data_IF_130827930528
#
_entry.id   IF_130827930528
#
_cell.length_a   1.000
_cell.length_b   1.000
_cell.length_c   1.000
_cell.angle_alpha   90.00
_cell.angle_beta   90.00
_cell.angle_gamma   90.00
#
_symmetry.space_group_name_H-M   'P 1'
#
loop_
_entity.id
_entity.type
_entity.pdbx_description
1 polymer ?
#
# COMPACT_ATOMS: atom_id res chain seq x y z
N UNK A 1 20.28 -13.98 -10.63
CA UNK A 1 19.51 -12.59 -10.15
C UNK A 1 18.55 -13.23 -9.58
N UNK A 2 18.01 -12.84 -8.55
CA UNK A 2 16.71 -12.77 -8.08
C UNK A 2 16.03 -11.82 -8.89
N UNK A 3 15.24 -11.63 -9.48
CA UNK A 3 14.10 -11.04 -10.37
C UNK A 3 13.02 -10.92 -8.88
N UNK A 4 13.08 -9.82 -8.38
CA UNK A 4 12.39 -9.45 -6.97
C UNK A 4 10.79 -9.61 -7.99
N UNK A 5 9.97 -10.14 -7.32
CA UNK A 5 8.44 -10.38 -7.78
C UNK A 5 8.13 -9.13 -7.48
N UNK A 6 7.68 -8.32 -8.85
CA UNK A 6 7.09 -7.28 -8.61
C UNK A 6 6.01 -6.81 -7.64
N UNK A 7 5.35 -7.46 -7.37
CA UNK A 7 4.14 -7.81 -6.35
C UNK A 7 4.64 -7.86 -4.66
N UNK A 8 5.72 -8.24 -4.60
CA UNK A 8 6.77 -8.11 -3.73
C UNK A 8 7.41 -6.61 -3.49
N UNK A 9 7.44 -6.05 -4.19
CA UNK A 9 7.76 -4.67 -4.15
C UNK A 9 6.76 -3.88 -4.24
N UNK A 10 5.96 -3.62 -4.80
CA UNK A 10 4.68 -3.02 -4.58
C UNK A 10 4.15 -2.66 -3.37
N UNK A 11 4.07 -4.64 -3.08
CA UNK A 11 3.22 -4.43 -1.60
C UNK A 11 4.13 -4.28 -0.41
N UNK A 12 5.60 -4.29 -0.42
CA UNK A 12 5.84 -3.49 0.71
C UNK A 12 6.11 -2.34 0.65
N UNK A 13 6.31 -1.26 -0.15
CA UNK A 13 6.01 -0.40 -0.72
C UNK A 13 4.82 0.42 -0.53
N UNK A 14 3.52 -0.16 -0.15
CA UNK A 14 2.91 0.36 -0.05
C UNK A 14 2.38 0.19 1.62
N UNK A 15 3.11 -1.09 2.07
CA UNK A 15 3.16 -1.43 3.52
C UNK A 15 3.84 -0.69 4.26
N UNK A 16 4.90 -0.29 3.80
CA UNK A 16 5.93 0.80 4.43
C UNK A 16 5.15 2.55 4.42
N UNK A 17 4.36 2.74 3.84
CA UNK A 17 3.28 3.35 3.19
C UNK A 17 2.82 3.53 4.88
N UNK A 18 1.52 2.74 4.63
CA UNK A 18 0.77 2.53 5.58
C UNK A 18 1.16 2.63 7.12
N UNK A 19 2.53 2.31 7.11
CA UNK A 19 2.91 2.16 8.54
C UNK A 19 3.58 3.35 8.69
N UNK A 20 4.39 4.11 8.19
CA UNK A 20 4.61 6.00 7.78
C UNK A 20 2.89 6.68 8.18
N UNK A 21 1.99 6.08 7.86
CA UNK A 21 1.14 7.00 7.88
C UNK A 21 0.32 6.93 9.15
N UNK A 22 0.59 5.55 9.30
CA UNK A 22 0.30 4.89 11.23
C UNK A 22 0.77 5.66 11.76
N UNK A 23 1.68 5.97 12.22
CA UNK A 23 2.45 6.73 12.92
C UNK A 23 2.73 7.90 13.08
N UNK A 24 2.13 8.71 11.82
CA UNK A 24 2.20 10.01 12.08
C UNK A 24 0.61 10.43 11.61
N UNK A 25 -0.12 10.26 11.34
CA UNK A 25 -1.77 10.44 11.58
C UNK A 25 -2.46 9.23 11.18
N UNK A 26 -2.71 8.53 12.69
CA UNK A 26 -3.58 7.02 13.19
C UNK A 26 -5.04 7.32 12.51
N UNK A 27 -5.24 8.72 13.03
CA UNK A 27 -6.68 9.31 13.31
C UNK A 27 -6.94 9.00 11.88
N UNK A 28 -6.88 10.03 11.08
CA UNK A 28 -6.84 9.69 9.76
C UNK A 28 -6.77 8.84 9.02
N UNK A 29 -5.52 7.68 9.41
CA UNK A 29 -5.67 6.53 8.66
C UNK A 29 -6.55 5.51 9.17
N UNK A 30 -6.91 5.74 10.28
CA UNK A 30 -8.37 4.87 10.93
C UNK A 30 -9.60 4.29 9.55
N UNK A 31 -10.18 6.03 9.61
CA UNK A 31 -11.36 6.36 8.65
C UNK A 31 -10.81 5.76 7.29
N UNK A 32 -9.85 5.75 6.79
CA UNK A 32 -9.08 5.39 5.42
C UNK A 32 -8.86 3.56 5.18
N UNK A 33 -8.56 3.10 6.49
CA UNK A 33 -7.84 1.45 6.24
C UNK A 33 -9.39 0.61 6.20
N UNK A 34 -9.88 0.22 4.92
CA UNK A 34 -10.95 -0.77 4.73
C UNK A 34 -10.18 -2.46 5.72
N UNK A 35 -11.38 -3.14 5.99
CA UNK A 35 -11.29 -4.27 7.04
C UNK A 35 -10.26 -5.16 6.33
N UNK A 36 -10.72 -4.81 4.85
CA UNK A 36 -9.63 -6.12 3.77
C UNK A 36 -8.28 -5.75 3.67
N UNK A 37 -7.90 -4.27 3.63
CA UNK A 37 -6.59 -3.83 4.27
C UNK A 37 -5.73 -4.31 5.43
N UNK A 38 -6.09 -3.95 6.37
CA UNK A 38 -6.08 -4.42 7.43
C UNK A 38 -5.47 -6.13 7.23
N UNK A 39 -5.84 -6.94 6.80
CA UNK A 39 -5.94 -8.20 6.48
C UNK A 39 -4.42 -8.46 5.60
N UNK A 40 -4.60 -7.56 4.25
CA UNK A 40 -3.62 -7.84 3.26
C UNK A 40 -2.50 -7.15 3.96
N UNK A 41 -2.20 -6.37 4.40
CA UNK A 41 -0.60 -4.91 4.76
C UNK A 41 -0.68 -5.41 6.14
N UNK A 42 -1.34 -5.67 6.98
CA UNK A 42 -1.23 -5.63 8.56
C UNK A 42 -0.29 -6.76 9.28
N UNK A 43 -0.44 -7.87 8.33
CA UNK A 43 1.00 -8.95 8.43
C UNK A 43 2.26 -8.68 7.59
N UNK A 44 3.50 -9.26 7.39
CA UNK A 44 4.37 -9.38 6.66
C UNK A 44 3.91 -9.68 5.39
N UNK A 45 3.37 -9.07 4.32
CA UNK A 45 3.49 -10.10 2.55
C UNK A 45 4.90 -10.94 2.90
N UNK A 46 5.08 -12.31 3.64
CA UNK A 46 5.84 -12.78 3.34
C UNK A 46 5.65 -14.47 1.91
N UNK A 47 6.83 -14.03 1.36
CA UNK A 47 6.74 -14.51 -0.36
C UNK A 47 5.99 -15.92 -0.26
N UNK A 48 5.77 -16.87 1.69
CA UNK A 48 5.04 -17.77 1.58
C UNK A 48 3.58 -17.48 1.11
N UNK A 49 2.27 -16.35 1.31
CA UNK A 49 1.62 -16.22 0.70
C UNK A 49 1.28 -15.77 -0.31
N UNK A 50 2.44 -15.61 -1.27
CA UNK A 50 1.97 -14.87 -2.57
C UNK A 50 1.66 -16.45 -3.36
N UNK A 51 0.55 -16.19 -4.08
CA UNK A 51 -0.04 -17.06 -5.31
C UNK A 51 1.13 -17.76 -6.20
N UNK A 52 1.34 -18.82 -6.26
CA UNK A 52 2.21 -19.69 -6.89
C UNK A 52 1.70 -20.10 -8.69
N UNK A 53 0.50 -19.01 -8.77
CA UNK A 53 0.02 -19.26 -10.42
C UNK A 53 0.44 -17.65 -10.91
N UNK A 54 0.52 -18.04 -11.92
CA UNK A 54 1.00 -16.34 -12.79
C UNK A 54 -0.54 -15.48 -12.93
N UNK A 55 -1.45 -16.24 -12.64
CA UNK A 55 -2.73 -15.57 -12.95
C UNK A 55 -3.10 -14.91 -11.71
N UNK A 56 -2.98 -15.50 -10.54
CA UNK A 56 -3.38 -15.36 -8.94
C UNK A 56 -2.20 -13.78 -8.91
N UNK A 57 -1.39 -13.69 -9.40
CA UNK A 57 -0.44 -12.86 -9.04
C UNK A 57 -0.63 -11.87 -10.19
N UNK A 58 -1.23 -11.60 -11.19
CA UNK A 58 -1.60 -10.46 -11.77
C UNK A 58 -2.90 -9.99 -10.81
N UNK A 59 -3.65 -10.74 -10.68
CA UNK A 59 -5.04 -10.28 -9.96
C UNK A 59 -4.43 -9.32 -8.51
N UNK A 60 -3.34 -10.30 -7.92
CA UNK A 60 -3.29 -9.55 -6.78
C UNK A 60 -2.55 -7.92 -7.35
N UNK A 61 -1.85 -7.99 -8.31
CA UNK A 61 -0.90 -6.48 -8.45
C UNK A 61 -2.34 -5.83 -8.92
N UNK A 62 -3.02 -6.20 -9.74
CA UNK A 62 -4.20 -5.32 -10.09
C UNK A 62 -5.17 -4.97 -8.50
N UNK A 63 -5.30 -5.94 -7.36
CA UNK A 63 -5.06 -5.37 -6.69
C UNK A 63 -4.73 -4.41 -5.57
N UNK A 64 -3.19 -4.76 -5.55
CA UNK A 64 -2.55 -3.56 -5.12
C UNK A 64 -2.51 -2.41 -5.25
N UNK A 65 -2.28 -2.36 -6.91
CA UNK A 65 -2.38 -0.72 -7.72
C UNK A 65 -3.48 0.08 -7.54
N UNK A 66 -4.91 -0.82 -7.69
CA UNK A 66 -6.50 -0.18 -6.85
C UNK A 66 -6.10 0.41 -5.54
N UNK A 67 -5.90 -0.54 -4.50
CA UNK A 67 -5.57 0.03 -3.45
C UNK A 67 -4.30 1.38 -2.95
N UNK A 68 -3.37 1.41 -3.90
CA UNK A 68 -2.48 2.37 -3.69
C UNK A 68 -3.16 3.47 -4.13
N UNK A 69 -3.75 3.36 -5.45
CA UNK A 69 -4.52 4.65 -6.24
C UNK A 69 -5.65 5.24 -4.65
N UNK A 70 -6.83 4.58 -4.69
CA UNK A 70 -7.22 4.66 -3.78
C UNK A 70 -6.67 5.65 -2.36
N UNK A 71 -5.44 5.08 -1.84
CA UNK A 71 -5.05 5.69 -0.87
C UNK A 71 -4.44 7.41 -1.49
N UNK A 72 -3.77 7.13 -2.64
CA UNK A 72 -3.88 8.68 -2.87
C UNK A 72 -4.80 9.84 -3.40
N UNK A 73 -5.89 9.05 -3.70
CA UNK A 73 -7.16 9.79 -3.70
C UNK A 73 -7.83 10.15 -2.32
N UNK A 74 -7.43 9.04 -1.43
CA UNK A 74 -7.70 9.82 0.32
C UNK A 74 -6.73 10.65 0.57
N UNK A 75 -6.17 10.49 0.18
CA UNK A 75 -4.75 11.72 0.78
C UNK A 75 -4.80 12.73 -0.07
N UNK A 76 -5.92 12.89 -1.53
CA UNK A 76 -5.68 14.30 -2.06
C UNK A 76 -7.25 14.95 -1.52
N UNK A 77 -7.92 13.76 -1.05
CA UNK A 77 -9.30 14.80 -0.19
C UNK A 77 -9.09 15.31 1.19
N UNK A 78 -7.44 14.79 1.82
CA UNK A 78 -7.22 15.09 3.28
C UNK A 78 -7.07 16.40 2.98
N UNK A 79 -7.36 17.72 2.58
CA UNK A 79 -7.14 18.94 3.21
C UNK A 79 -6.94 19.23 4.10
N UNK A 80 -6.87 19.23 4.95
CA UNK A 80 -6.87 19.13 6.47
C UNK A 80 -5.12 19.15 6.67
N UNK A 81 -4.99 18.04 6.40
CA UNK A 81 -3.66 17.32 6.39
C UNK A 81 -2.80 17.28 5.21
N UNK A 82 -2.40 18.45 4.30
CA UNK A 82 -1.53 18.74 3.28
C UNK A 82 -0.32 17.93 3.20
N UNK A 83 0.22 18.00 4.24
CA UNK A 83 1.71 17.46 4.47
C UNK A 83 1.98 16.15 4.08
N UNK A 84 0.64 15.05 4.41
CA UNK A 84 1.01 13.69 4.27
C UNK A 84 0.79 13.42 2.92
N UNK A 85 0.68 14.15 1.76
CA UNK A 85 0.84 14.03 0.81
C UNK A 85 2.20 14.51 0.09
N UNK A 86 3.42 14.93 0.89
CA UNK A 86 4.47 15.63 1.01
C UNK A 86 5.38 14.47 1.63
N UNK A 87 5.23 13.00 2.45
CA UNK A 87 5.92 12.61 2.85
C UNK A 87 6.43 11.25 1.85
N UNK A 88 7.39 11.16 1.79
CA UNK A 88 8.83 10.32 1.16
C UNK A 88 7.77 8.87 0.57
N UNK A 89 7.49 8.35 2.33
CA UNK A 89 6.43 7.12 1.93
C UNK A 89 5.48 7.35 0.72
N UNK A 90 4.83 8.18 0.53
CA UNK A 90 3.63 8.42 -0.57
C UNK A 90 4.21 8.80 -1.56
N UNK A 91 5.20 9.23 -1.87
CA UNK A 91 6.00 9.52 -3.08
C UNK A 91 6.76 8.54 -3.72
N UNK A 92 6.79 7.37 -2.86
CA UNK A 92 7.22 6.43 -3.75
C UNK A 92 5.92 5.53 -4.20
N UNK A 93 4.99 5.25 -3.35
CA UNK A 93 3.89 4.64 -4.12
C UNK A 93 3.81 5.10 -5.25
N UNK A 94 3.60 6.44 -5.58
CA UNK A 94 3.16 7.31 -6.78
C UNK A 94 4.12 7.01 -7.88
N UNK A 95 5.59 6.78 -7.69
CA UNK A 95 6.21 6.08 -8.60
C UNK A 95 6.59 4.44 -8.73
N UNK A 96 5.69 3.47 -8.17
CA UNK A 96 5.62 2.10 -8.35
C UNK A 96 4.74 1.87 -9.52
#
# INVERSE_FOLDING_TARGET
MRELDQIEVVGETLRYTLNVLATVALEWLRPCLNSDWAKRYGERLNGYRLPKEKHERQALLKVIGQDGYQLLEHLAQATEQPWLTKLPAVKLVRQV
#
